data_IF_497645297408
#
_entry.id   IF_497645297408
#
_cell.length_a   1.000
_cell.length_b   1.000
_cell.length_c   1.000
_cell.angle_alpha   90.00
_cell.angle_beta   90.00
_cell.angle_gamma   90.00
#
_symmetry.space_group_name_H-M   'P 1'
#
loop_
_entity.id
_entity.type
_entity.pdbx_description
1 polymer ?
#
# COMPACT_ATOMS: atom_id res chain seq x y z
N UNK A 1 10.95 -13.71 3.34
CA UNK A 1 9.23 -13.72 3.24
C UNK A 1 9.01 -12.20 2.10
N UNK A 2 7.73 -12.40 1.91
CA UNK A 2 7.24 -10.93 1.34
C UNK A 2 6.65 -10.08 2.18
N UNK A 3 6.70 -8.82 2.32
CA UNK A 3 6.45 -7.84 3.34
C UNK A 3 6.39 -6.84 2.49
N UNK A 4 5.03 -6.54 2.96
CA UNK A 4 4.51 -4.73 2.48
C UNK A 4 4.79 -3.96 3.44
N UNK A 5 5.76 -2.76 3.33
CA UNK A 5 5.62 -1.56 4.15
C UNK A 5 4.33 -0.09 3.63
N UNK A 6 4.13 0.02 4.64
CA UNK A 6 2.85 1.14 4.02
C UNK A 6 3.13 2.38 4.82
N UNK A 7 3.65 3.46 4.34
CA UNK A 7 3.74 4.84 5.07
C UNK A 7 2.66 5.60 4.79
N UNK A 8 2.54 6.35 6.24
CA UNK A 8 1.36 7.35 6.38
C UNK A 8 1.51 8.27 6.93
N UNK A 9 2.62 8.84 6.62
CA UNK A 9 2.59 10.36 7.25
C UNK A 9 3.15 11.24 6.18
N UNK A 10 2.28 12.55 5.96
CA UNK A 10 2.98 13.70 5.12
C UNK A 10 4.06 14.43 4.81
N UNK A 11 4.86 14.06 6.22
CA UNK A 11 5.58 15.11 6.22
C UNK A 11 7.24 13.72 6.06
N UNK A 12 7.73 13.79 4.84
CA UNK A 12 9.00 13.21 4.24
C UNK A 12 10.09 12.88 5.35
N UNK A 13 10.39 14.06 6.10
CA UNK A 13 11.58 13.97 7.15
C UNK A 13 10.78 13.58 8.34
N UNK A 14 9.34 13.06 8.89
CA UNK A 14 9.38 12.77 9.98
C UNK A 14 9.53 11.51 10.49
N UNK A 15 9.58 11.52 12.15
CA UNK A 15 10.23 10.43 12.74
C UNK A 15 9.73 8.50 11.89
N UNK A 16 8.17 9.17 11.80
CA UNK A 16 7.92 7.60 10.94
C UNK A 16 8.57 7.39 9.73
N UNK A 17 8.69 8.29 8.75
CA UNK A 17 9.62 8.11 7.61
C UNK A 17 11.08 7.63 7.90
N UNK A 18 11.50 7.90 8.79
CA UNK A 18 12.93 7.52 9.53
C UNK A 18 12.83 6.17 10.19
N UNK A 19 11.89 5.42 10.69
CA UNK A 19 11.35 4.60 11.08
C UNK A 19 11.57 3.76 9.83
N UNK A 20 10.17 3.74 8.93
CA UNK A 20 10.32 3.19 7.81
C UNK A 20 11.49 2.92 7.14
N UNK A 21 12.03 3.54 6.98
CA UNK A 21 13.34 3.46 6.15
C UNK A 21 14.46 2.33 6.84
N UNK A 22 14.36 2.52 8.62
CA UNK A 22 15.29 1.69 9.06
C UNK A 22 14.64 -0.07 9.03
N UNK A 23 13.58 0.21 9.42
CA UNK A 23 12.50 -1.13 9.19
C UNK A 23 13.04 -1.72 7.48
N UNK A 24 13.05 -0.93 6.54
CA UNK A 24 13.03 -1.48 5.63
C UNK A 24 14.38 -2.42 5.42
N UNK A 25 15.50 -1.22 5.53
CA UNK A 25 16.86 -1.64 5.26
C UNK A 25 16.95 -3.18 6.05
N UNK A 26 16.60 -3.08 7.41
CA UNK A 26 16.48 -4.55 7.94
C UNK A 26 15.98 -5.05 7.80
N UNK A 27 14.46 -5.21 7.24
CA UNK A 27 14.08 -6.37 6.19
C UNK A 27 14.98 -6.46 5.00
N UNK A 28 15.35 -6.08 4.06
CA UNK A 28 16.19 -6.27 3.19
C UNK A 28 17.18 -7.07 3.55
N UNK A 29 18.61 -6.64 4.57
CA UNK A 29 19.56 -7.24 4.96
C UNK A 29 18.98 -8.32 5.84
N UNK A 30 17.65 -9.08 5.68
CA UNK A 30 17.49 -10.32 6.15
C UNK A 30 16.99 -10.93 5.38
N UNK A 31 17.24 -10.58 4.16
CA UNK A 31 16.26 -11.36 2.35
C UNK A 31 15.44 -11.75 2.46
N UNK A 32 14.50 -10.45 3.27
CA UNK A 32 13.13 -10.79 2.36
C UNK A 32 13.14 -9.81 1.57
N UNK A 33 12.10 -10.17 0.46
CA UNK A 33 11.64 -8.75 -0.79
C UNK A 33 10.39 -7.97 -0.12
N UNK A 34 10.60 -6.60 -0.17
CA UNK A 34 10.05 -5.95 0.42
C UNK A 34 9.86 -4.84 -0.84
N UNK A 35 8.34 -4.64 -0.67
CA UNK A 35 7.39 -3.51 -1.73
C UNK A 35 7.15 -2.53 -0.96
N UNK A 36 7.11 -1.19 -1.04
CA UNK A 36 6.92 0.23 -0.15
C UNK A 36 6.20 0.70 -0.60
N UNK A 37 5.09 1.09 -0.43
CA UNK A 37 3.91 1.86 -0.34
C UNK A 37 3.79 3.35 0.66
N UNK A 38 4.16 4.50 0.08
CA UNK A 38 4.10 6.11 0.33
C UNK A 38 2.48 6.05 0.00
N UNK A 39 1.24 6.16 0.94
CA UNK A 39 0.04 6.70 0.82
C UNK A 39 -0.26 8.15 0.92
N UNK A 40 1.07 9.37 1.25
CA UNK A 40 0.90 10.19 0.85
C UNK A 40 1.47 10.91 -0.15
N UNK A 41 2.84 9.94 -0.66
CA UNK A 41 3.23 10.13 -1.90
C UNK A 41 2.87 9.68 -2.98
N UNK A 42 2.13 8.72 -2.79
CA UNK A 42 1.03 7.96 -3.76
C UNK A 42 -0.38 9.49 -3.96
N UNK A 43 -0.43 9.84 -2.84
CA UNK A 43 -1.98 10.57 -3.27
C UNK A 43 -2.57 9.75 -3.09
N UNK A 44 -2.71 8.93 -2.49
CA UNK A 44 -3.90 8.25 -2.07
C UNK A 44 -5.32 8.11 -1.65
N UNK A 45 -6.46 7.77 -2.18
CA UNK A 45 -7.39 8.57 -1.82
C UNK A 45 -8.38 7.39 -0.88
N UNK A 46 -8.44 7.93 0.35
CA UNK A 46 -9.18 7.15 1.62
C UNK A 46 -10.73 7.23 1.66
N UNK A 47 -11.12 8.17 1.10
CA UNK A 47 -12.58 8.17 0.76
C UNK A 47 -12.93 6.93 -0.24
N UNK A 48 -13.95 6.20 0.33
CA UNK A 48 -14.66 5.83 -0.39
C UNK A 48 -15.80 6.18 -1.55
N UNK A 49 -15.37 6.05 -2.98
CA UNK A 49 -16.07 6.72 -3.68
C UNK A 49 -17.68 6.39 -3.49
N UNK A 50 -18.61 6.86 -4.29
CA UNK A 50 -20.15 6.15 -4.54
C UNK A 50 -19.68 4.76 -5.77
N UNK A 51 -18.67 5.14 -6.63
CA UNK A 51 -18.81 4.07 -7.73
C UNK A 51 -17.93 2.85 -6.90
N UNK A 52 -17.39 2.67 -5.89
CA UNK A 52 -16.88 1.76 -5.58
C UNK A 52 -17.36 1.36 -4.64
N UNK A 53 -18.57 2.09 -3.83
CA UNK A 53 -19.15 1.30 -2.89
C UNK A 53 -20.45 0.76 -4.05
N UNK A 54 -20.70 1.12 -5.36
CA UNK A 54 -21.97 0.27 -6.21
C UNK A 54 -20.60 -0.79 -6.57
N UNK A 55 -19.26 -1.26 -7.07
CA UNK A 55 -18.60 -2.24 -7.28
C UNK A 55 -18.86 -3.42 -6.43
N UNK A 56 -19.37 -3.64 -5.32
CA UNK A 56 -19.89 -4.26 -4.42
C UNK A 56 -20.42 -5.25 -3.97
N UNK A 57 -21.82 -4.68 -4.88
CA UNK A 57 -22.87 -5.69 -5.24
C UNK A 57 -22.78 -5.70 -6.59
N UNK A 58 -21.82 -5.62 -7.44
CA UNK A 58 -21.88 -5.84 -8.93
C UNK A 58 -21.20 -7.27 -8.66
N UNK A 59 -22.23 -8.43 -9.46
CA UNK A 59 -21.91 -9.87 -9.44
C UNK A 59 -20.78 -10.17 -10.50
N UNK A 60 -19.39 -10.19 -10.25
CA UNK A 60 -18.45 -10.42 -10.69
C UNK A 60 -19.09 -11.40 -11.79
N UNK A 61 -19.23 -11.53 -12.58
CA UNK A 61 -19.66 -12.09 -13.64
C UNK A 61 -18.15 -12.76 -14.39
N UNK A 62 -17.29 -13.68 -13.95
CA UNK A 62 -15.88 -14.20 -14.62
C UNK A 62 -17.10 -14.74 -15.76
N UNK A 63 -16.78 -14.03 -16.71
CA UNK A 63 -16.97 -14.45 -18.55
C UNK A 63 -16.15 -15.18 -18.89
N UNK A 64 -15.67 -16.55 -18.26
CA UNK A 64 -15.35 -17.52 -19.00
C UNK A 64 -15.77 -17.37 -20.77
N UNK A 65 -14.86 -16.12 -20.95
CA UNK A 65 -14.61 -16.58 -22.64
C UNK A 65 -13.00 -15.91 -22.67
N UNK A 66 -12.06 -16.07 -23.16
CA UNK A 66 -11.27 -17.27 -23.82
C UNK A 66 -10.39 -18.48 -23.41
#
# INVERSE_FOLDING_TARGET
>A
MKCLVVIAHPINDSLCHRMAKTAIASLVANGHEVVVEDLYAADFAPALTYEERLSYYKIRLHVILE
#
